data_IF_399670191346
#
_entry.id   IF_399670191346
#
_cell.length_a   1.000
_cell.length_b   1.000
_cell.length_c   1.000
_cell.angle_alpha   90.00
_cell.angle_beta   90.00
_cell.angle_gamma   90.00
#
_symmetry.space_group_name_H-M   'P 1'
#
loop_
_entity.id
_entity.type
_entity.pdbx_description
1 polymer ?
#
# COMPACT_ATOMS: atom_id res chain seq x y z
N UNK A 1 -9.92 11.34 -51.05
CA UNK A 1 -11.43 11.44 -51.06
C UNK A 1 -12.45 11.41 -52.01
N UNK A 2 -12.96 10.67 -52.43
CA UNK A 2 -13.76 10.35 -53.79
C UNK A 2 -14.83 11.61 -53.81
N UNK A 3 -14.81 12.52 -54.65
CA UNK A 3 -16.65 12.93 -55.09
C UNK A 3 -17.83 12.53 -54.91
N UNK A 4 -17.61 10.88 -54.89
CA UNK A 4 -18.85 10.08 -55.05
C UNK A 4 -19.04 9.68 -53.63
N UNK A 5 -18.68 9.51 -52.70
CA UNK A 5 -18.61 8.39 -51.33
C UNK A 5 -19.39 10.04 -50.56
N UNK A 6 -19.01 10.97 -50.87
CA UNK A 6 -19.36 12.45 -50.21
C UNK A 6 -20.96 12.34 -50.99
N UNK A 7 -21.31 12.12 -51.96
CA UNK A 7 -22.79 12.22 -52.36
C UNK A 7 -23.51 11.24 -51.82
N UNK A 8 -23.30 10.18 -51.33
CA UNK A 8 -23.51 8.58 -51.13
C UNK A 8 -24.11 8.95 -49.90
N UNK A 9 -22.85 9.65 -49.09
CA UNK A 9 -22.88 9.92 -47.55
C UNK A 9 -24.50 10.69 -47.15
N UNK A 10 -24.29 11.79 -48.11
CA UNK A 10 -25.38 13.45 -47.68
C UNK A 10 -26.94 12.24 -47.99
N UNK A 11 -26.82 11.69 -49.49
CA UNK A 11 -27.96 10.70 -49.70
C UNK A 11 -28.89 10.09 -48.24
N UNK A 12 -27.73 9.11 -47.85
CA UNK A 12 -28.19 8.28 -47.13
C UNK A 12 -28.21 9.27 -45.54
N UNK A 13 -28.35 10.86 -45.67
CA UNK A 13 -28.07 11.46 -44.46
C UNK A 13 -29.44 12.22 -44.44
N UNK A 14 -30.16 12.31 -45.41
CA UNK A 14 -31.15 13.29 -45.87
C UNK A 14 -32.55 12.98 -44.56
N UNK A 15 -32.62 11.87 -44.19
CA UNK A 15 -34.07 11.68 -43.65
C UNK A 15 -33.33 12.06 -41.52
N UNK A 16 -32.64 12.32 -41.71
CA UNK A 16 -31.41 12.75 -40.10
C UNK A 16 -32.01 14.32 -39.50
N UNK A 17 -33.36 13.93 -38.80
CA UNK A 17 -33.67 15.48 -38.07
C UNK A 17 -33.12 15.65 -37.01
N UNK A 18 -32.70 16.97 -37.08
CA UNK A 18 -32.14 17.36 -35.63
C UNK A 18 -32.64 16.95 -34.27
N UNK A 19 -32.42 16.24 -33.22
CA UNK A 19 -32.65 16.11 -31.91
C UNK A 19 -33.30 17.78 -31.65
N UNK A 20 -34.85 17.93 -30.95
CA UNK A 20 -35.42 19.27 -30.83
C UNK A 20 -34.76 19.76 -29.24
N UNK A 21 -34.63 18.70 -28.62
CA UNK A 21 -33.38 18.80 -27.30
C UNK A 21 -32.46 18.16 -27.57
N UNK A 22 -31.40 18.65 -27.76
CA UNK A 22 -30.19 18.33 -27.16
C UNK A 22 -30.34 18.41 -25.95
N UNK A 23 -30.37 16.55 -24.84
CA UNK A 23 -30.49 16.76 -23.45
C UNK A 23 -28.69 17.46 -23.26
N UNK A 24 -28.58 18.30 -22.88
CA UNK A 24 -28.00 19.15 -22.24
C UNK A 24 -27.09 17.89 -21.39
N UNK A 25 -26.50 16.81 -21.43
CA UNK A 25 -25.52 15.98 -20.59
C UNK A 25 -25.04 17.03 -20.49
N UNK A 26 -24.85 17.44 -19.13
CA UNK A 26 -23.75 18.37 -18.00
C UNK A 26 -22.90 17.26 -17.78
N UNK A 27 -21.90 17.16 -18.61
CA UNK A 27 -20.74 16.19 -18.69
C UNK A 27 -19.96 16.82 -17.04
N UNK A 28 -20.46 16.72 -15.95
CA UNK A 28 -19.96 16.36 -14.47
C UNK A 28 -18.71 15.85 -14.69
N UNK A 29 -17.43 16.31 -15.12
CA UNK A 29 -16.14 15.65 -14.74
C UNK A 29 -16.62 15.04 -13.42
N UNK A 30 -16.35 14.00 -12.90
CA UNK A 30 -16.70 13.40 -11.72
C UNK A 30 -14.93 13.73 -11.05
N UNK A 31 -14.72 14.57 -10.20
CA UNK A 31 -13.09 15.32 -9.98
C UNK A 31 -12.73 14.13 -8.75
N UNK A 32 -12.59 12.68 -9.85
CA UNK A 32 -11.86 11.76 -8.86
C UNK A 32 -10.05 12.38 -8.04
N UNK A 33 -10.42 12.95 -7.13
CA UNK A 33 -9.67 13.51 -6.00
C UNK A 33 -8.82 12.28 -5.14
N UNK A 34 -8.59 11.38 -6.15
CA UNK A 34 -7.26 10.60 -6.16
C UNK A 34 -6.29 10.81 -5.57
N UNK A 35 -6.15 11.91 -4.49
CA UNK A 35 -4.82 12.31 -3.97
C UNK A 35 -3.25 11.64 -4.57
N UNK A 36 -2.41 12.66 -5.22
CA UNK A 36 -1.26 11.77 -5.95
C UNK A 36 -0.79 10.67 -5.23
N UNK A 37 -0.56 9.15 -4.99
CA UNK A 37 0.24 8.57 -4.50
C UNK A 37 1.09 8.82 -4.22
N UNK A 38 2.15 9.57 -3.11
CA UNK A 38 2.99 9.58 -3.06
C UNK A 38 3.57 8.36 -3.01
N UNK A 39 5.05 7.78 -3.63
CA UNK A 39 5.65 7.26 -3.71
C UNK A 39 6.42 7.39 -2.36
N UNK A 40 6.48 6.55 -1.27
CA UNK A 40 6.91 6.50 -0.07
C UNK A 40 8.17 5.62 -0.31
N UNK A 41 9.48 6.67 -0.57
CA UNK A 41 10.69 6.22 -1.23
C UNK A 41 11.57 5.09 0.12
N UNK A 42 11.11 5.49 1.27
CA UNK A 42 11.58 4.46 2.23
C UNK A 42 11.13 3.13 2.02
N UNK A 43 9.82 2.96 1.25
CA UNK A 43 9.48 1.59 1.02
C UNK A 43 10.39 0.89 -0.15
N UNK A 44 11.22 1.94 -1.01
CA UNK A 44 11.40 1.35 -1.61
C UNK A 44 12.83 0.39 -1.44
N UNK A 45 13.19 0.55 -0.18
CA UNK A 45 14.17 -0.30 0.55
C UNK A 45 13.95 -1.68 1.24
N UNK A 46 12.13 -1.75 1.08
CA UNK A 46 12.23 -2.41 2.49
C UNK A 46 12.28 -3.78 1.42
N UNK A 47 13.00 -5.00 2.63
CA UNK A 47 13.47 -6.26 1.84
C UNK A 47 12.54 -7.01 2.79
N UNK A 48 11.64 -7.17 3.51
CA UNK A 48 10.68 -8.12 3.83
C UNK A 48 9.65 -8.78 2.99
N UNK A 49 9.64 -9.67 2.81
CA UNK A 49 9.23 -10.55 1.59
C UNK A 49 7.61 -10.84 2.89
N UNK A 50 6.60 -11.01 1.49
CA UNK A 50 5.65 -11.80 1.90
C UNK A 50 4.87 -13.04 1.70
N UNK A 51 5.81 -13.47 0.61
CA UNK A 51 5.73 -14.95 -0.32
C UNK A 51 6.71 -16.07 1.11
N UNK A 52 6.16 -17.39 0.35
CA UNK A 52 6.63 -18.31 1.44
C UNK A 52 6.43 -18.25 2.58
N UNK A 53 5.95 -17.78 3.14
CA UNK A 53 5.03 -17.88 4.90
C UNK A 53 4.79 -19.06 5.75
N UNK A 54 6.08 -19.22 6.79
CA UNK A 54 5.81 -20.43 7.93
C UNK A 54 4.93 -19.92 8.94
N UNK A 55 3.59 -20.56 8.69
CA UNK A 55 2.59 -20.06 9.65
C UNK A 55 2.97 -20.91 11.08
N UNK A 56 3.28 -20.03 11.93
CA UNK A 56 3.44 -20.27 13.47
C UNK A 56 2.49 -21.00 14.06
N UNK A 57 2.20 -22.02 14.45
CA UNK A 57 1.32 -22.86 15.28
C UNK A 57 1.36 -21.77 16.84
N UNK A 58 -0.46 -21.71 17.20
CA UNK A 58 -0.51 -20.86 18.45
C UNK A 58 -0.21 -21.22 19.55
N UNK A 59 0.40 -22.54 20.07
CA UNK A 59 1.33 -22.97 20.82
C UNK A 59 2.74 -23.12 20.89
N UNK A 60 2.97 -22.25 19.76
CA UNK A 60 4.73 -22.02 19.56
C UNK A 60 4.58 -20.62 20.03
N UNK A 61 5.66 -20.51 21.16
CA UNK A 61 5.72 -18.99 21.19
C UNK A 61 6.98 -18.09 19.81
N UNK A 62 6.40 -17.02 19.71
CA UNK A 62 7.59 -16.50 19.08
C UNK A 62 8.92 -15.92 19.61
N UNK A 63 9.64 -16.99 19.33
CA UNK A 63 11.48 -16.55 19.60
C UNK A 63 12.03 -16.62 18.41
N UNK A 64 13.23 -15.51 19.16
CA UNK A 64 14.25 -15.49 17.64
C UNK A 64 15.68 -15.02 18.48
N UNK A 65 16.97 -15.70 18.50
CA UNK A 65 17.85 -15.31 18.84
C UNK A 65 18.70 -15.71 17.65
N UNK A 66 20.01 -14.33 17.70
CA UNK A 66 20.52 -14.68 16.80
C UNK A 66 21.97 -15.47 17.68
N UNK A 67 22.78 -15.74 16.67
CA UNK A 67 23.88 -16.57 17.33
C UNK A 67 25.11 -15.44 17.41
N UNK A 68 25.75 -16.07 19.09
CA UNK A 68 26.34 -14.82 19.29
C UNK A 68 25.97 -14.21 20.62
N UNK A 69 24.66 -14.13 20.85
CA UNK A 69 24.03 -13.48 21.57
C UNK A 69 24.39 -13.61 22.95
N UNK A 70 24.45 -12.43 24.10
CA UNK A 70 24.74 -13.41 25.35
C UNK A 70 23.45 -13.70 25.90
N UNK A 71 23.51 -15.02 26.93
CA UNK A 71 22.20 -15.47 27.11
C UNK A 71 21.46 -14.60 27.99
N UNK A 72 21.83 -13.79 28.73
CA UNK A 72 21.48 -12.87 29.82
C UNK A 72 20.71 -11.92 29.07
N UNK A 73 20.78 -11.35 27.89
CA UNK A 73 20.11 -10.23 26.95
C UNK A 73 18.21 -10.84 27.22
N UNK A 74 18.24 -11.41 26.95
CA UNK A 74 17.23 -12.61 26.21
C UNK A 74 16.68 -12.34 27.50
N UNK A 75 16.92 -12.46 28.98
CA UNK A 75 16.27 -12.90 30.01
C UNK A 75 15.97 -11.86 30.61
N UNK A 76 17.33 -10.70 30.20
CA UNK A 76 16.81 -9.26 30.84
C UNK A 76 15.10 -8.92 30.22
N UNK A 77 15.23 -8.99 29.12
CA UNK A 77 14.35 -8.84 27.75
C UNK A 77 12.49 -9.23 28.51
N UNK A 78 12.97 -10.50 29.23
CA UNK A 78 11.49 -11.58 29.29
C UNK A 78 11.43 -10.78 30.98
N UNK A 79 12.60 -10.33 31.36
CA UNK A 79 12.02 -10.11 33.22
C UNK A 79 11.81 -8.73 32.32
N UNK A 80 11.59 -7.91 32.10
CA UNK A 80 11.05 -6.36 31.91
C UNK A 80 12.26 -5.63 32.32
N UNK A 81 13.52 -5.63 32.28
CA UNK A 81 14.64 -4.98 32.64
C UNK A 81 14.92 -3.89 32.17
N UNK A 82 14.21 -4.11 30.84
CA UNK A 82 14.59 -2.56 29.49
C UNK A 82 13.29 -2.20 29.79
N UNK A 83 13.10 -1.31 29.60
CA UNK A 83 12.12 -0.12 29.84
C UNK A 83 11.26 0.13 27.88
N UNK A 84 9.92 -0.01 28.36
CA UNK A 84 9.36 -0.32 26.54
C UNK A 84 9.65 1.49 26.12
N UNK A 85 10.54 1.69 24.74
CA UNK A 85 10.85 2.35 24.37
C UNK A 85 10.23 3.09 23.26
N UNK A 86 10.01 1.70 22.72
CA UNK A 86 8.53 2.09 21.05
C UNK A 86 7.84 1.01 20.69
N UNK A 87 6.80 1.29 20.73
CA UNK A 87 5.36 0.51 20.59
C UNK A 87 4.89 0.79 18.96
N UNK A 88 4.45 -0.61 18.50
CA UNK A 88 3.93 -0.91 17.08
C UNK A 88 2.61 -1.49 16.98
N UNK A 89 1.37 -1.01 17.44
CA UNK A 89 0.32 -1.36 17.22
C UNK A 89 0.03 -2.09 15.50
N UNK A 90 -0.28 -3.15 15.04
CA UNK A 90 -0.74 -3.93 13.40
C UNK A 90 -2.19 -4.53 13.96
N UNK A 91 -2.92 -4.01 14.85
CA UNK A 91 -4.12 -4.68 14.65
C UNK A 91 -5.37 -4.08 13.78
N UNK A 92 -6.20 -4.72 13.30
CA UNK A 92 -7.14 -4.10 12.34
C UNK A 92 -6.31 -3.78 10.73
N UNK A 93 -4.98 -4.21 10.69
CA UNK A 93 -4.45 -3.39 9.25
C UNK A 93 -4.27 -4.51 8.21
N UNK A 94 -4.01 -4.39 7.24
CA UNK A 94 -3.78 -5.37 5.92
C UNK A 94 -2.24 -6.01 6.22
N UNK A 95 -1.98 -7.06 5.45
CA UNK A 95 -1.06 -7.52 5.91
C UNK A 95 0.09 -6.68 4.99
N UNK A 96 0.33 -6.29 3.91
CA UNK A 96 1.14 -5.06 3.05
C UNK A 96 1.01 -4.10 3.68
N UNK A 97 -0.27 -3.63 4.81
CA UNK A 97 0.58 -2.37 5.25
C UNK A 97 1.17 -2.38 6.82
N UNK A 98 0.93 -3.99 7.55
CA UNK A 98 1.85 -3.77 8.18
C UNK A 98 3.19 -4.32 8.21
N UNK A 99 3.63 -4.44 6.24
CA UNK A 99 5.11 -5.00 6.38
C UNK A 99 5.72 -3.32 6.05
N UNK A 100 4.68 -2.56 5.50
CA UNK A 100 5.31 -1.21 6.07
C UNK A 100 5.74 -0.31 6.80
N UNK A 101 4.49 -0.32 7.64
CA UNK A 101 4.68 -0.20 9.33
C UNK A 101 5.81 -0.41 9.91
N UNK A 102 5.91 -1.80 10.01
CA UNK A 102 6.57 -2.68 10.54
C UNK A 102 8.20 -2.06 9.98
N UNK A 103 8.43 -1.57 8.93
CA UNK A 103 9.89 -1.71 7.94
C UNK A 103 10.30 -0.16 8.85
N UNK A 104 9.20 0.85 8.47
CA UNK A 104 9.63 2.54 8.45
C UNK A 104 9.68 2.16 10.61
N UNK A 105 8.99 1.54 11.54
CA UNK A 105 9.20 1.26 12.40
C UNK A 105 11.05 0.81 12.83
N UNK A 106 11.47 -0.35 12.22
CA UNK A 106 12.16 -0.48 12.41
C UNK A 106 13.26 0.46 12.16
N UNK A 107 13.20 1.31 10.89
CA UNK A 107 14.42 2.34 10.75
C UNK A 107 13.96 3.75 11.38
N UNK A 108 13.19 4.02 12.30
CA UNK A 108 12.78 4.79 13.06
C UNK A 108 13.60 4.37 14.27
N UNK A 109 13.44 3.01 15.25
CA UNK A 109 14.15 2.79 16.40
C UNK A 109 15.34 2.74 15.75
N UNK A 110 16.59 2.20 14.86
CA UNK A 110 17.43 2.20 14.77
C UNK A 110 17.71 3.92 15.06
N UNK A 111 17.42 4.68 14.25
CA UNK A 111 17.89 5.77 14.16
C UNK A 111 17.70 6.97 15.71
N UNK A 112 16.71 6.77 16.38
CA UNK A 112 16.29 6.64 17.90
C UNK A 112 17.45 6.53 18.62
N UNK A 113 18.29 5.53 18.21
CA UNK A 113 19.36 4.63 19.24
C UNK A 113 18.56 3.61 20.36
N UNK A 114 17.09 3.30 19.81
CA UNK A 114 16.60 2.47 20.71
C UNK A 114 17.24 1.24 20.18
N UNK A 115 16.92 0.44 21.63
CA UNK A 115 17.94 -1.17 21.43
C UNK A 115 16.35 -1.88 20.57
N UNK A 116 16.88 -2.24 19.85
CA UNK A 116 15.88 -2.89 18.76
C UNK A 116 16.62 -4.29 19.15
N UNK A 117 15.21 -4.94 20.28
CA UNK A 117 15.31 -6.33 20.30
C UNK A 117 14.19 -7.35 19.30
#
# INVERSE_FOLDING_TARGET
MNLDDKSLFLDAMEDVQPLKRATDVHWHPTRNQRAPQRIDTLQLDNFLTTGFLDIIPLSQPLEFRREGLQHGVLDKLRSGKYPQQASLNLLRQPVEECRKMMFSFIQQAMADGCVTC
#
